data_IF_363577831749
#
_entry.id   IF_363577831749
#
_cell.length_a   1.000
_cell.length_b   1.000
_cell.length_c   1.000
_cell.angle_alpha   90.00
_cell.angle_beta   90.00
_cell.angle_gamma   90.00
#
_symmetry.space_group_name_H-M   'P 1'
#
loop_
_entity.id
_entity.type
_entity.pdbx_description
1 polymer ?
#
# COMPACT_ATOMS: atom_id res chain seq x y z
N UNK A 1 -24.08 4.47 4.36
CA UNK A 1 -22.99 5.37 5.44
C UNK A 1 -22.56 6.95 5.13
N UNK A 2 -22.22 7.46 6.05
CA UNK A 2 -21.70 9.15 5.61
C UNK A 2 -20.61 8.95 4.28
N UNK A 3 -21.22 10.24 3.39
CA UNK A 3 -20.31 10.09 2.13
C UNK A 3 -19.18 10.03 2.07
N UNK A 4 -18.05 10.81 3.06
CA UNK A 4 -16.69 10.73 3.36
C UNK A 4 -16.26 9.75 4.01
N UNK A 5 -16.89 8.94 5.06
CA UNK A 5 -16.26 7.82 5.10
C UNK A 5 -16.60 6.77 4.14
N UNK A 6 -17.41 6.61 3.38
CA UNK A 6 -17.19 5.79 2.17
C UNK A 6 -15.96 6.44 1.39
N UNK A 7 -15.66 7.54 0.89
CA UNK A 7 -14.84 8.00 0.33
C UNK A 7 -12.94 7.55 1.12
N UNK A 8 -13.18 7.62 2.45
CA UNK A 8 -11.99 7.19 3.46
C UNK A 8 -11.83 5.54 2.71
N UNK A 9 -12.40 4.86 2.71
CA UNK A 9 -12.40 3.34 3.10
C UNK A 9 -12.27 3.72 1.23
N UNK A 10 -12.73 3.65 0.37
CA UNK A 10 -12.41 3.38 -0.80
C UNK A 10 -11.24 4.15 -1.23
N UNK A 11 -10.55 4.89 -1.03
CA UNK A 11 -9.22 5.53 -1.30
C UNK A 11 -7.90 4.39 -0.18
N UNK A 12 -8.43 4.00 1.30
CA UNK A 12 -7.64 3.05 1.88
C UNK A 12 -7.38 1.80 1.12
N UNK A 13 -8.53 1.72 0.27
CA UNK A 13 -8.50 -0.12 0.03
C UNK A 13 -7.76 0.54 -1.38
N UNK A 14 -8.09 1.17 -2.35
CA UNK A 14 -6.87 1.28 -3.36
C UNK A 14 -5.66 1.62 -2.97
N UNK A 15 -5.05 2.87 -2.10
CA UNK A 15 -4.16 2.73 -1.65
C UNK A 15 -3.01 1.74 -1.23
N UNK A 16 -4.07 0.46 -0.35
CA UNK A 16 -3.56 -0.94 0.14
C UNK A 16 -3.18 -1.80 -1.36
N UNK A 17 -4.26 -2.16 -2.13
CA UNK A 17 -4.10 -2.85 -3.40
C UNK A 17 -2.80 -2.13 -4.19
N UNK A 18 -2.40 -1.21 -4.48
CA UNK A 18 -1.59 -0.36 -5.36
C UNK A 18 -0.01 -0.75 -3.71
N UNK A 19 -0.25 -0.47 -2.93
CA UNK A 19 1.13 -0.98 -2.11
C UNK A 19 1.38 -2.20 -2.73
N UNK A 20 0.53 -3.17 -2.47
CA UNK A 20 0.55 -4.94 -2.70
C UNK A 20 0.85 -4.47 -4.37
N UNK A 21 1.03 -4.16 -5.03
CA UNK A 21 1.47 -4.31 -6.16
C UNK A 21 3.24 -4.13 -6.17
N UNK A 22 3.14 -2.84 -5.61
CA UNK A 22 4.85 -2.19 -5.19
C UNK A 22 5.72 -2.79 -4.42
N UNK A 23 4.67 -3.72 -3.18
CA UNK A 23 5.68 -4.29 -2.15
C UNK A 23 6.45 -5.85 -3.37
N UNK A 24 4.84 -6.34 -4.29
CA UNK A 24 5.57 -7.22 -5.07
C UNK A 24 6.75 -7.38 -6.25
N UNK A 25 6.70 -6.21 -6.62
CA UNK A 25 7.42 -5.24 -7.36
C UNK A 25 9.04 -6.07 -6.73
N UNK A 26 9.07 -4.84 -5.72
CA UNK A 26 9.93 -4.81 -4.80
C UNK A 26 10.86 -6.00 -4.36
N UNK A 27 10.39 -7.27 -4.23
CA UNK A 27 10.85 -8.47 -3.70
C UNK A 27 10.59 -9.36 -4.63
N UNK A 28 10.09 -8.99 -5.95
CA UNK A 28 10.15 -9.69 -7.87
C UNK A 28 11.45 -9.19 -8.32
N UNK A 29 11.76 -8.11 -8.08
CA UNK A 29 13.13 -7.10 -8.79
C UNK A 29 14.37 -7.65 -7.99
N UNK A 30 14.20 -7.92 -6.75
CA UNK A 30 14.94 -7.94 -5.50
C UNK A 30 15.81 -7.22 -5.58
N UNK A 31 15.20 -5.32 -4.96
CA UNK A 31 15.83 -4.53 -4.73
C UNK A 31 16.65 -4.22 -3.68
N UNK A 32 17.46 -4.32 -3.82
CA UNK A 32 18.77 -3.80 -3.07
C UNK A 32 18.91 -5.77 -1.99
N UNK A 33 18.34 -6.77 -2.61
CA UNK A 33 18.48 -8.09 -2.16
C UNK A 33 17.76 -8.52 -1.34
N UNK A 34 16.46 -7.26 -1.18
CA UNK A 34 15.13 -7.73 0.06
C UNK A 34 14.43 -8.94 -0.18
N UNK A 35 14.56 -8.96 -1.42
CA UNK A 35 13.57 -10.21 -2.04
C UNK A 35 13.97 -11.37 -1.85
N UNK A 36 15.15 -11.88 -1.71
CA UNK A 36 16.17 -13.12 -1.06
C UNK A 36 16.25 -13.01 0.37
N UNK A 37 16.40 -11.85 0.83
CA UNK A 37 16.10 -11.97 1.82
C UNK A 37 15.38 -11.97 3.04
N UNK A 38 13.84 -11.33 2.97
CA UNK A 38 12.76 -11.73 2.85
C UNK A 38 12.61 -13.37 2.81
N UNK A 39 12.90 -13.98 1.69
CA UNK A 39 12.14 -15.14 0.96
C UNK A 39 13.08 -16.24 1.82
N UNK A 40 14.05 -16.42 2.17
CA UNK A 40 15.11 -16.91 3.12
C UNK A 40 14.77 -17.00 4.53
N UNK A 41 13.92 -16.26 5.07
CA UNK A 41 13.81 -16.00 6.31
C UNK A 41 12.34 -17.14 6.52
N UNK A 42 12.57 -18.03 7.96
CA UNK A 42 11.62 -18.25 8.02
C UNK A 42 10.16 -17.90 8.39
N UNK A 43 10.22 -16.02 8.97
CA UNK A 43 9.07 -14.92 8.79
C UNK A 43 8.99 -14.45 7.84
N UNK A 44 8.95 -15.11 6.41
CA UNK A 44 9.11 -14.30 5.50
C UNK A 44 7.49 -13.77 5.48
N UNK A 45 6.51 -14.19 5.80
CA UNK A 45 4.95 -13.37 5.65
C UNK A 45 4.88 -12.85 6.71
N UNK A 46 5.60 -12.61 7.94
CA UNK A 46 5.54 -11.35 8.33
C UNK A 46 6.21 -10.21 8.43
N UNK A 47 7.87 -9.94 7.45
CA UNK A 47 7.94 -9.05 6.64
C UNK A 47 7.34 -8.73 5.45
N UNK A 48 7.16 -9.32 5.17
CA UNK A 48 5.73 -8.93 3.87
C UNK A 48 4.66 -8.42 4.27
N UNK A 49 4.01 -8.55 5.40
CA UNK A 49 3.21 -8.13 5.82
C UNK A 49 3.37 -6.90 6.60
N UNK A 50 4.52 -6.72 6.92
CA UNK A 50 5.17 -5.22 7.53
C UNK A 50 5.07 -4.17 6.83
N UNK A 51 5.90 -5.22 5.71
CA UNK A 51 6.23 -4.52 4.67
C UNK A 51 4.83 -3.90 4.12
N UNK A 52 4.27 -4.51 3.53
CA UNK A 52 3.07 -3.78 2.81
C UNK A 52 1.99 -3.42 3.98
N UNK A 53 1.77 -3.27 5.03
CA UNK A 53 1.07 -2.68 5.81
C UNK A 53 1.93 -0.99 5.93
N UNK A 54 3.11 -0.82 6.28
CA UNK A 54 3.75 0.31 6.29
C UNK A 54 3.60 1.34 5.08
N UNK A 55 3.84 0.42 3.85
CA UNK A 55 3.21 0.88 2.68
C UNK A 55 1.85 1.00 2.48
N UNK A 56 1.31 0.35 2.64
CA UNK A 56 -0.40 0.63 2.25
C UNK A 56 -0.64 1.42 3.45
N UNK A 57 -0.79 2.03 3.72
CA UNK A 57 -1.21 3.52 5.23
C UNK A 57 -0.60 4.60 4.12
N UNK A 58 1.02 4.74 3.70
CA UNK A 58 1.55 5.42 2.86
C UNK A 58 0.60 5.69 1.63
N UNK A 59 0.60 5.12 1.17
CA UNK A 59 -0.20 5.32 -0.11
C UNK A 59 -1.53 5.41 -0.09
N UNK A 60 -2.15 5.05 0.65
CA UNK A 60 -3.87 5.03 1.45
C UNK A 60 -3.88 6.76 1.77
N UNK A 61 -2.67 7.01 1.78
CA UNK A 61 -3.00 8.81 2.28
C UNK A 61 -2.88 9.39 1.02
N UNK A 62 -1.56 9.11 -0.02
CA UNK A 62 -1.65 9.70 -1.31
C UNK A 62 -3.21 9.65 -1.73
N UNK A 63 -3.95 8.55 -1.74
CA UNK A 63 -5.00 7.80 -2.50
C UNK A 63 -6.28 9.40 -2.34
N UNK A 64 -6.04 9.15 -0.50
CA UNK A 64 -7.11 10.22 0.20
C UNK A 64 -6.97 11.71 0.16
N UNK A 65 -5.94 11.96 0.01
CA UNK A 65 -5.42 13.18 -0.12
C UNK A 65 -5.62 13.89 -1.65
N UNK A 66 -5.00 12.69 -2.91
CA UNK A 66 -5.87 13.38 -4.32
C UNK A 66 -7.51 13.12 -4.79
N UNK A 67 -7.84 11.88 -3.60
CA UNK A 67 -9.44 12.42 -3.78
C UNK A 67 -10.02 13.50 -3.07
N UNK A 68 -9.62 13.98 -2.03
CA UNK A 68 -10.10 15.02 -1.60
C UNK A 68 -10.10 16.40 -2.35
N UNK A 69 -8.25 16.42 -3.08
CA UNK A 69 -8.16 17.29 -3.87
C UNK A 69 -9.33 17.63 -5.06
N UNK A 70 -9.10 16.21 -5.61
CA UNK A 70 -10.13 16.18 -6.91
C UNK A 70 -11.71 16.73 -7.17
N UNK A 71 -11.86 16.34 -5.38
CA UNK A 71 -13.21 17.54 -5.26
C UNK A 71 -13.67 18.51 -5.28
N UNK A 72 -12.57 19.46 -5.41
CA UNK A 72 -12.32 20.95 -5.31
C UNK A 72 -12.14 21.19 -6.69
N UNK A 73 -12.08 20.21 -7.36
CA UNK A 73 -11.88 20.33 -9.34
C UNK A 73 -13.25 20.07 -10.04
N UNK A 74 -14.15 19.58 -9.25
CA UNK A 74 -15.61 19.26 -9.31
C UNK A 74 -16.77 20.16 -8.81
#
# INVERSE_FOLDING_TARGET
>A
MPKLISLYIRSCLIGFALAGVFVALLLWLNVAGLGALILGSPEAWIAVAMLWVANGVVFAGVQFGYAVMAMAER
#
